data_IF_180028328063
#
_entry.id   IF_180028328063
#
_cell.length_a   1.000
_cell.length_b   1.000
_cell.length_c   1.000
_cell.angle_alpha   90.00
_cell.angle_beta   90.00
_cell.angle_gamma   90.00
#
_symmetry.space_group_name_H-M   'P 1'
#
loop_
_entity.id
_entity.type
_entity.pdbx_description
1 polymer ?
#
# COMPACT_ATOMS: atom_id res chain seq x y z
N UNK A 1 -23.20 10.92 38.59
CA UNK A 1 -23.14 10.34 37.47
C UNK A 1 -23.38 11.12 36.05
N UNK A 2 -21.71 10.75 35.57
CA UNK A 2 -21.59 12.04 34.71
C UNK A 2 -22.09 11.12 32.88
N UNK A 3 -22.62 11.75 32.58
CA UNK A 3 -23.50 11.83 30.82
C UNK A 3 -22.51 12.01 30.28
N UNK A 4 -22.40 10.23 29.39
CA UNK A 4 -21.29 10.30 28.23
C UNK A 4 -21.37 11.69 27.25
N UNK A 5 -20.61 12.00 27.04
CA UNK A 5 -20.28 12.78 25.91
C UNK A 5 -21.01 12.79 24.71
N UNK A 6 -21.69 12.92 24.12
CA UNK A 6 -22.63 12.12 23.04
C UNK A 6 -22.15 12.94 21.67
N UNK A 7 -21.82 13.95 21.99
CA UNK A 7 -20.79 15.09 20.97
C UNK A 7 -19.54 14.95 19.89
N UNK A 8 -18.90 14.31 21.26
CA UNK A 8 -17.76 14.25 20.98
C UNK A 8 -17.38 12.37 20.02
N UNK A 9 -18.85 11.39 20.59
CA UNK A 9 -18.60 10.24 19.48
C UNK A 9 -20.07 10.44 18.63
N UNK A 10 -20.57 11.46 18.25
CA UNK A 10 -20.95 11.66 17.13
C UNK A 10 -19.70 12.19 15.75
N UNK A 11 -18.93 13.43 16.28
CA UNK A 11 -17.99 13.69 15.39
C UNK A 11 -16.91 12.48 15.14
N UNK A 12 -16.62 11.55 15.88
CA UNK A 12 -15.81 10.27 15.58
C UNK A 12 -16.18 9.66 14.52
N UNK A 13 -17.27 9.72 14.43
CA UNK A 13 -18.15 8.84 13.52
C UNK A 13 -18.07 9.49 11.66
N UNK A 14 -18.15 10.79 12.21
CA UNK A 14 -18.38 11.71 11.08
C UNK A 14 -17.21 12.14 10.62
N UNK A 15 -15.94 12.02 11.22
CA UNK A 15 -14.68 11.83 10.48
C UNK A 15 -14.27 10.49 9.58
N UNK A 16 -14.70 9.29 10.14
CA UNK A 16 -14.29 8.35 9.74
C UNK A 16 -15.35 8.17 8.11
N UNK A 17 -16.26 8.44 8.34
CA UNK A 17 -17.72 8.66 7.20
C UNK A 17 -16.73 9.60 6.16
N UNK A 18 -16.54 10.86 6.95
CA UNK A 18 -15.95 11.66 5.87
C UNK A 18 -14.63 10.87 5.08
N UNK A 19 -13.91 9.89 5.58
CA UNK A 19 -12.72 9.64 5.29
C UNK A 19 -13.05 8.64 4.48
N UNK A 20 -14.12 7.62 4.23
CA UNK A 20 -14.66 6.61 3.56
C UNK A 20 -14.89 7.52 2.58
N UNK A 21 -15.76 8.50 2.85
CA UNK A 21 -16.52 9.20 1.54
C UNK A 21 -15.41 9.93 0.18
N UNK A 22 -13.98 10.18 0.71
CA UNK A 22 -12.87 10.90 -0.10
C UNK A 22 -12.50 9.35 -1.18
N UNK A 23 -12.18 8.40 0.12
CA UNK A 23 -11.69 7.25 -0.46
C UNK A 23 -12.43 6.37 -1.50
N UNK A 24 -13.62 7.12 -2.00
CA UNK A 24 -14.94 6.40 -2.67
C UNK A 24 -15.25 4.88 -2.07
N UNK A 25 -15.04 4.93 -0.87
CA UNK A 25 -14.96 2.86 -0.67
C UNK A 25 -16.54 2.50 0.09
N UNK A 26 -17.52 3.81 0.02
CA UNK A 26 -19.02 3.60 0.16
C UNK A 26 -19.66 3.51 -1.53
N UNK A 27 -20.74 2.77 -1.00
CA UNK A 27 -21.68 2.12 -2.00
C UNK A 27 -22.42 3.36 -3.04
N UNK A 28 -22.98 3.69 -4.20
CA UNK A 28 -22.94 4.88 -4.96
C UNK A 28 -24.19 5.49 -4.51
N UNK A 29 -25.22 4.80 -3.44
CA UNK A 29 -26.08 5.97 -3.21
C UNK A 29 -25.88 6.49 -2.13
N UNK A 30 -25.07 5.89 -1.19
CA UNK A 30 -24.34 6.44 -0.12
C UNK A 30 -23.13 7.62 -0.25
N UNK A 31 -22.74 7.48 -1.81
CA UNK A 31 -22.07 8.82 -2.17
C UNK A 31 -22.91 9.95 -2.65
N UNK A 32 -23.85 9.65 -2.98
CA UNK A 32 -24.68 10.58 -3.80
C UNK A 32 -25.46 11.22 -2.39
N UNK A 33 -25.73 10.89 -1.68
CA UNK A 33 -26.14 11.27 -0.24
C UNK A 33 -25.48 12.47 0.29
N UNK A 34 -24.31 11.77 0.49
CA UNK A 34 -22.94 12.61 1.01
C UNK A 34 -22.66 13.50 0.34
N UNK A 35 -22.60 13.20 -1.17
CA UNK A 35 -22.22 14.57 -1.65
C UNK A 35 -23.40 15.76 -1.89
N UNK A 36 -24.23 15.39 -1.40
CA UNK A 36 -25.90 16.18 -1.05
C UNK A 36 -25.44 16.74 0.31
N UNK A 37 -25.05 16.46 1.56
CA UNK A 37 -24.20 16.62 2.74
C UNK A 37 -23.38 17.82 3.04
N UNK A 38 -22.05 17.57 1.71
CA UNK A 38 -21.18 18.16 1.90
C UNK A 38 -21.31 19.46 1.36
N UNK A 39 -22.57 19.64 0.10
CA UNK A 39 -23.22 21.23 0.32
C UNK A 39 -23.85 21.95 0.92
N UNK A 40 -24.17 21.04 2.12
CA UNK A 40 -25.58 21.55 3.27
C UNK A 40 -23.96 21.84 4.56
N UNK A 41 -23.34 20.91 4.74
CA UNK A 41 -22.93 20.61 6.57
C UNK A 41 -21.96 21.57 6.06
N UNK A 42 -21.10 22.51 6.56
CA UNK A 42 -19.89 23.05 6.67
C UNK A 42 -18.89 22.19 7.37
N UNK A 43 -19.20 21.76 8.48
CA UNK A 43 -18.40 20.82 9.22
C UNK A 43 -17.66 19.79 8.54
N UNK A 44 -19.13 19.17 7.86
CA UNK A 44 -18.64 17.57 7.36
C UNK A 44 -17.35 18.07 5.85
N UNK A 45 -17.96 19.37 5.79
CA UNK A 45 -17.62 19.73 4.18
C UNK A 45 -15.80 19.90 4.71
N UNK A 46 -15.56 20.83 5.82
CA UNK A 46 -13.94 20.80 6.19
C UNK A 46 -13.61 19.53 6.55
N UNK A 47 -14.37 18.34 7.54
CA UNK A 47 -13.43 16.83 7.58
C UNK A 47 -13.20 16.51 6.17
N UNK A 48 -14.08 16.48 5.09
CA UNK A 48 -13.41 16.29 3.77
C UNK A 48 -12.51 16.98 3.18
N UNK A 49 -12.33 18.15 3.33
CA UNK A 49 -11.16 18.93 3.31
C UNK A 49 -9.80 18.27 3.73
N UNK A 50 -10.41 18.23 4.30
CA UNK A 50 -8.69 17.88 5.91
C UNK A 50 -8.41 16.15 5.06
N UNK A 51 -9.32 15.28 5.01
CA UNK A 51 -8.61 14.39 4.25
C UNK A 51 -7.76 14.49 3.11
N UNK A 52 -8.82 15.43 2.38
CA UNK A 52 -8.32 15.02 0.68
C UNK A 52 -7.19 15.83 1.08
N UNK A 53 -6.23 16.71 1.65
CA UNK A 53 -5.53 17.52 1.73
C UNK A 53 -3.94 16.62 2.20
N UNK A 54 -4.63 15.76 3.18
CA UNK A 54 -3.67 15.23 3.78
C UNK A 54 -2.94 13.82 2.65
N UNK A 55 -4.32 13.10 2.54
CA UNK A 55 -4.06 12.22 1.25
C UNK A 55 -3.71 12.42 0.14
N UNK A 56 -3.13 13.97 -0.54
CA UNK A 56 -2.76 14.47 -1.29
C UNK A 56 -1.33 14.58 -0.84
N UNK A 57 -0.80 15.27 0.41
CA UNK A 57 0.48 14.73 0.93
C UNK A 57 1.34 13.77 1.00
N UNK A 58 0.42 12.98 1.22
CA UNK A 58 1.15 11.42 1.76
C UNK A 58 1.22 11.14 0.01
N UNK A 59 0.49 11.00 -0.86
CA UNK A 59 0.55 10.82 -2.37
C UNK A 59 1.90 11.07 -2.85
N UNK A 60 2.01 12.62 -2.52
CA UNK A 60 3.59 13.53 -2.75
C UNK A 60 4.56 12.86 -2.39
N UNK A 61 4.07 12.87 -0.69
CA UNK A 61 5.61 12.21 -0.24
C UNK A 61 5.91 10.87 -0.52
N UNK A 62 4.93 9.85 -0.76
CA UNK A 62 5.11 8.69 -1.32
C UNK A 62 6.02 8.63 -3.05
N UNK A 63 5.47 9.48 -3.95
CA UNK A 63 5.92 9.77 -5.08
C UNK A 63 7.47 10.47 -4.87
N UNK A 64 7.58 11.15 -3.89
CA UNK A 64 8.97 11.65 -4.05
C UNK A 64 9.89 10.67 -3.35
N UNK A 65 9.31 9.83 -2.55
CA UNK A 65 10.49 8.79 -2.18
C UNK A 65 10.55 7.47 -3.34
N UNK A 66 9.91 7.46 -4.23
CA UNK A 66 9.99 6.78 -5.06
C UNK A 66 10.70 7.01 -6.34
N UNK A 67 10.66 8.64 -6.82
CA UNK A 67 11.53 9.54 -6.91
C UNK A 67 13.16 9.34 -6.84
N UNK A 68 13.35 9.59 -5.53
CA UNK A 68 14.36 9.62 -4.94
C UNK A 68 14.95 8.17 -5.19
N UNK A 69 14.26 6.88 -4.59
CA UNK A 69 15.04 5.77 -4.84
C UNK A 69 15.21 5.51 -6.22
N UNK A 70 14.50 6.00 -6.99
CA UNK A 70 14.68 5.58 -8.92
C UNK A 70 15.67 6.63 -9.11
N UNK A 71 16.03 7.46 -8.84
CA UNK A 71 17.41 8.68 -9.50
C UNK A 71 18.49 8.69 -9.03
N UNK A 72 18.43 7.46 -7.92
CA UNK A 72 19.81 6.47 -7.28
C UNK A 72 20.34 5.77 -8.37
N UNK A 73 21.15 7.03 -9.03
CA UNK A 73 22.23 6.04 -10.01
C UNK A 73 22.84 4.70 -9.71
N UNK A 74 22.79 3.25 -10.25
CA UNK A 74 23.23 2.16 -9.66
C UNK A 74 24.56 2.18 -9.65
N UNK A 75 25.44 2.94 -10.31
CA UNK A 75 26.83 2.67 -10.69
C UNK A 75 27.51 3.71 -9.94
N UNK A 76 27.39 4.73 -8.96
CA UNK A 76 27.91 5.44 -8.32
C UNK A 76 27.80 5.89 -6.58
N UNK A 77 26.93 4.57 -6.09
CA UNK A 77 27.14 4.33 -4.69
C UNK A 77 27.34 2.84 -4.09
N UNK A 78 28.67 2.25 -4.16
CA UNK A 78 28.88 1.46 -3.10
C UNK A 78 27.98 1.97 -1.84
N UNK A 79 27.78 0.71 -1.10
CA UNK A 79 27.08 0.99 -0.24
C UNK A 79 26.93 1.87 0.92
N UNK A 80 26.08 3.22 1.40
CA UNK A 80 25.37 2.23 3.00
C UNK A 80 23.88 2.52 2.85
N UNK A 81 23.30 1.59 2.81
CA UNK A 81 21.45 1.66 2.93
C UNK A 81 21.92 2.20 4.66
N UNK A 82 21.76 3.43 5.03
CA UNK A 82 21.77 4.04 6.25
C UNK A 82 20.13 4.22 6.64
N UNK A 83 19.54 3.68 6.70
CA UNK A 83 17.92 3.91 6.83
C UNK A 83 16.71 3.02 7.29
N UNK A 84 17.49 1.71 8.20
CA UNK A 84 16.49 1.06 9.05
C UNK A 84 17.70 0.32 10.53
N UNK A 85 17.50 -0.02 11.34
CA UNK A 85 17.83 -1.34 11.95
C UNK A 85 17.26 -2.03 12.02
N UNK A 86 17.10 -3.16 10.73
CA UNK A 86 16.41 -4.39 10.66
C UNK A 86 17.74 -5.38 12.01
N UNK A 87 17.22 -5.10 12.93
CA UNK A 87 16.85 -6.11 14.04
C UNK A 87 17.09 -7.46 13.07
N UNK A 88 18.48 -8.08 13.20
CA UNK A 88 18.97 -9.88 12.97
C UNK A 88 18.06 -10.07 11.92
N UNK A 89 18.09 -9.39 10.81
CA UNK A 89 17.87 -10.60 9.57
C UNK A 89 18.83 -10.73 8.33
N UNK A 90 19.11 -12.03 9.33
CA UNK A 90 19.96 -13.05 8.53
C UNK A 90 20.36 -12.83 7.54
N UNK A 91 21.48 -12.41 6.89
CA UNK A 91 22.71 -12.82 5.89
C UNK A 91 21.60 -13.77 4.52
N UNK A 92 21.17 -14.85 4.97
CA UNK A 92 20.24 -15.83 4.33
C UNK A 92 19.08 -14.84 3.22
N UNK A 93 18.46 -13.82 4.15
CA UNK A 93 17.19 -13.13 3.70
C UNK A 93 17.65 -12.64 2.12
N UNK A 94 18.70 -11.78 2.12
CA UNK A 94 19.51 -10.95 1.25
C UNK A 94 19.73 -12.00 -0.08
N UNK A 95 20.32 -13.21 0.17
CA UNK A 95 20.98 -13.95 -0.79
C UNK A 95 19.45 -14.51 -1.72
N UNK A 96 18.55 -14.80 -0.44
CA UNK A 96 16.77 -15.37 -1.33
C UNK A 96 16.42 -14.41 -1.71
N UNK A 97 16.25 -13.30 -1.47
CA UNK A 97 15.87 -12.39 -2.70
C UNK A 97 16.74 -11.61 -3.89
N UNK A 98 17.65 -11.65 -4.15
CA UNK A 98 18.77 -11.95 -5.07
C UNK A 98 18.59 -13.27 -6.23
N UNK A 99 18.68 -14.51 -5.69
CA UNK A 99 18.12 -15.54 -6.10
C UNK A 99 16.34 -15.28 -6.64
N UNK A 100 15.77 -14.99 -5.71
CA UNK A 100 14.40 -15.35 -6.08
C UNK A 100 14.11 -13.83 -7.42
N UNK A 101 15.05 -12.98 -7.25
CA UNK A 101 14.90 -11.53 -8.50
C UNK A 101 15.59 -11.91 -9.80
N UNK A 102 16.06 -13.56 -9.74
CA UNK A 102 16.82 -13.89 -11.25
C UNK A 102 15.79 -14.64 -12.15
N UNK A 103 15.78 -14.24 -13.26
CA UNK A 103 14.46 -14.53 -14.62
C UNK A 103 15.30 -15.96 -14.99
N UNK A 104 17.21 -15.88 -14.93
CA UNK A 104 17.45 -17.14 -14.99
C UNK A 104 17.04 -18.12 -14.60
N UNK A 105 17.17 -18.23 -12.93
CA UNK A 105 16.67 -19.49 -11.69
C UNK A 105 15.66 -19.61 -12.09
N UNK A 106 14.73 -19.18 -12.51
CA UNK A 106 12.76 -19.39 -12.59
C UNK A 106 13.09 -19.70 -14.24
N UNK A 107 13.52 -19.50 -15.09
CA UNK A 107 13.46 -20.55 -16.33
C UNK A 107 13.99 -21.84 -16.65
N UNK A 108 15.20 -21.87 -15.46
CA UNK A 108 15.50 -23.40 -15.58
C UNK A 108 14.73 -23.85 -14.70
N UNK A 109 14.18 -23.56 -13.59
CA UNK A 109 13.44 -24.15 -12.81
C UNK A 109 12.26 -24.67 -12.90
N UNK A 110 11.38 -23.70 -14.02
CA UNK A 110 10.77 -24.22 -15.52
C UNK A 110 10.91 -25.44 -16.51
N UNK A 111 11.88 -24.63 -16.90
CA UNK A 111 12.14 -26.53 -18.22
C UNK A 111 12.71 -27.09 -16.98
N UNK A 112 13.06 -27.24 -15.82
CA UNK A 112 13.26 -28.69 -15.17
C UNK A 112 12.15 -29.26 -15.04
N UNK A 113 11.16 -28.72 -14.24
CA UNK A 113 9.92 -29.02 -13.70
C UNK A 113 8.93 -29.52 -15.81
N UNK A 114 9.08 -28.94 -16.25
CA UNK A 114 8.76 -29.81 -17.69
C UNK A 114 9.53 -30.76 -17.66
N UNK A 115 10.08 -31.20 -17.77
CA UNK A 115 10.72 -32.13 -18.59
C UNK A 115 10.70 -33.20 -17.02
N UNK A 116 10.48 -32.94 -16.08
CA UNK A 116 10.42 -33.98 -14.98
C UNK A 116 8.90 -34.61 -15.60
N UNK A 117 7.95 -33.61 -15.42
CA UNK A 117 6.44 -34.01 -16.28
C UNK A 117 6.15 -34.79 -17.52
N UNK A 118 6.61 -34.55 -18.29
CA UNK A 118 7.39 -35.08 -19.39
C UNK A 118 7.79 -36.71 -19.33
N UNK A 119 8.84 -37.25 -18.52
CA UNK A 119 9.09 -37.88 -18.21
C UNK A 119 8.19 -38.87 -17.29
N UNK A 120 7.75 -38.31 -16.16
CA UNK A 120 6.26 -39.07 -15.64
C UNK A 120 5.40 -39.53 -16.58
N UNK A 121 5.07 -38.57 -17.40
CA UNK A 121 3.92 -39.22 -18.32
C UNK A 121 4.30 -40.18 -19.12
N UNK A 122 5.48 -39.99 -19.75
CA UNK A 122 6.06 -41.05 -20.20
C UNK A 122 6.29 -42.24 -19.67
N UNK A 123 6.73 -42.11 -18.58
CA UNK A 123 6.42 -43.51 -17.67
C UNK A 123 5.12 -44.48 -16.89
N UNK A 124 3.96 -43.52 -16.87
CA UNK A 124 2.86 -43.87 -17.20
C UNK A 124 1.85 -44.19 -18.14
N UNK A 125 2.59 -43.90 -19.35
CA UNK A 125 1.71 -43.94 -20.44
C UNK A 125 2.75 -45.62 -21.50
#
# INVERSE_FOLDING_TARGET
MTVPDRDKQSGLRDEVLAGEYVLGALPPESMAELAKRVKRDRQFAAMVRRWRDNLAETEYRERAGVAALLDRDPLRSGLPFKGQPLRNGSIFAAMLLEVWNSVRFWRLLALTAMLWTAVLLFTIA
#
